data_IF_908132949333
#
_entry.id   IF_908132949333
#
_cell.length_a   1.000
_cell.length_b   1.000
_cell.length_c   1.000
_cell.angle_alpha   90.00
_cell.angle_beta   90.00
_cell.angle_gamma   90.00
#
_symmetry.space_group_name_H-M   'P 1'
#
loop_
_entity.id
_entity.type
_entity.pdbx_description
1 polymer ?
#
# COMPACT_ATOMS: atom_id res chain seq x y z
N UNK A 1 10.02 6.63 16.65
CA UNK A 1 9.62 6.88 17.67
C UNK A 1 7.88 7.06 18.25
N UNK A 2 6.92 8.17 17.31
CA UNK A 2 5.60 7.69 17.38
C UNK A 2 5.16 6.44 16.69
N UNK A 3 5.81 7.06 15.38
CA UNK A 3 4.96 5.47 14.70
C UNK A 3 5.52 4.38 14.36
N UNK A 4 6.34 3.93 15.38
CA UNK A 4 6.61 2.90 16.13
C UNK A 4 5.30 1.77 16.98
N UNK A 5 4.82 2.84 17.25
CA UNK A 5 3.43 2.42 18.52
C UNK A 5 2.22 2.35 17.83
N UNK A 6 2.50 2.40 16.77
CA UNK A 6 1.21 2.76 16.03
C UNK A 6 1.12 0.98 15.50
N UNK A 7 -0.57 0.60 15.47
CA UNK A 7 -0.63 -0.91 15.03
C UNK A 7 -0.65 -0.95 13.71
N UNK A 8 -1.45 -0.15 12.45
CA UNK A 8 -1.54 -0.38 11.62
C UNK A 8 -1.88 1.08 10.75
N UNK A 9 -0.85 1.14 9.43
CA UNK A 9 -1.03 2.67 8.88
C UNK A 9 -1.31 1.81 7.44
N UNK A 10 -2.71 2.69 7.54
CA UNK A 10 -2.88 2.47 5.34
C UNK A 10 -2.93 3.82 4.61
N UNK A 11 -2.11 4.12 3.87
CA UNK A 11 -2.27 5.56 2.91
C UNK A 11 -2.58 5.36 1.59
N UNK A 12 -3.56 6.09 1.14
CA UNK A 12 -4.46 6.23 -0.10
C UNK A 12 -4.08 7.50 -1.01
N UNK A 13 -3.76 6.94 -2.19
CA UNK A 13 -3.02 7.85 -3.12
C UNK A 13 -3.53 7.47 -4.40
N UNK A 14 -4.45 8.49 -4.84
CA UNK A 14 -4.59 8.55 -6.54
C UNK A 14 -4.51 9.80 -6.89
N UNK A 15 -4.13 9.63 -8.17
CA UNK A 15 -4.31 10.66 -9.36
C UNK A 15 -2.84 11.24 -9.57
N UNK A 16 -2.61 11.85 -10.78
CA UNK A 16 -0.91 11.66 -10.96
C UNK A 16 -0.11 12.92 -10.64
N UNK A 17 -1.14 13.93 -9.80
CA UNK A 17 -0.34 14.91 -9.18
C UNK A 17 0.39 14.30 -7.85
N UNK A 18 0.35 13.32 -7.36
CA UNK A 18 0.70 12.13 -6.47
C UNK A 18 1.76 11.09 -6.65
N UNK A 19 2.06 11.09 -7.68
CA UNK A 19 2.78 10.39 -9.04
C UNK A 19 3.86 10.13 -8.33
N UNK A 20 5.11 11.73 -8.35
CA UNK A 20 6.32 11.74 -7.95
C UNK A 20 6.61 12.06 -5.99
N UNK A 21 5.23 11.91 -5.23
CA UNK A 21 5.52 11.43 -3.87
C UNK A 21 5.24 10.20 -3.49
N UNK A 22 4.62 9.40 -4.41
CA UNK A 22 4.88 8.21 -4.46
C UNK A 22 5.96 7.57 -4.95
N UNK A 23 6.37 7.94 -5.61
CA UNK A 23 7.77 7.37 -5.98
C UNK A 23 8.98 7.62 -5.38
N UNK A 24 8.95 9.22 -4.37
CA UNK A 24 9.70 9.24 -3.16
C UNK A 24 9.43 8.26 -2.18
N UNK A 25 8.49 7.79 -1.84
CA UNK A 25 8.30 7.00 -0.50
C UNK A 25 8.44 5.75 -1.16
N UNK A 26 8.69 5.23 -2.17
CA UNK A 26 8.60 3.81 -2.60
C UNK A 26 9.82 2.99 -2.75
N UNK A 27 10.36 4.21 -3.85
CA UNK A 27 11.66 3.58 -4.65
C UNK A 27 12.91 4.41 -4.11
N UNK A 28 12.86 5.44 -3.22
CA UNK A 28 14.09 6.15 -2.75
C UNK A 28 14.12 5.71 -1.41
N UNK A 29 15.40 6.46 -0.59
CA UNK A 29 15.46 5.77 0.86
C UNK A 29 14.38 7.15 1.48
N UNK A 30 14.29 6.90 2.56
CA UNK A 30 13.88 7.75 3.47
C UNK A 30 14.45 8.85 4.16
N UNK A 31 13.77 10.13 4.10
CA UNK A 31 13.71 11.33 3.72
C UNK A 31 13.13 12.48 4.68
N UNK A 32 13.21 13.28 5.27
CA UNK A 32 12.77 14.51 5.60
C UNK A 32 11.66 15.20 4.86
N UNK A 33 12.16 15.39 4.09
CA UNK A 33 11.16 16.25 2.48
C UNK A 33 10.10 15.16 2.58
N UNK A 34 10.02 14.58 2.25
CA UNK A 34 9.18 13.04 2.01
C UNK A 34 8.75 12.21 3.04
N UNK A 35 8.14 12.99 4.01
CA UNK A 35 7.59 12.52 5.21
C UNK A 35 7.10 10.53 5.15
N UNK A 36 6.64 10.55 4.06
CA UNK A 36 5.73 9.13 4.40
C UNK A 36 6.44 8.25 3.83
N UNK A 37 7.59 8.44 3.55
CA UNK A 37 8.97 7.93 3.07
C UNK A 37 9.43 6.58 4.88
N UNK A 38 8.82 7.34 5.55
CA UNK A 38 9.51 7.24 7.57
C UNK A 38 8.57 6.25 7.55
N UNK A 39 7.40 5.90 6.93
CA UNK A 39 6.70 4.31 7.04
C UNK A 39 7.37 2.87 6.04
N UNK A 40 8.56 3.08 5.53
CA UNK A 40 9.36 1.94 4.93
C UNK A 40 9.68 1.23 6.35
N UNK A 41 9.52 1.91 7.21
CA UNK A 41 10.57 1.08 8.54
C UNK A 41 8.94 1.01 9.73
N UNK A 42 7.82 1.05 9.08
CA UNK A 42 7.11 0.43 9.64
C UNK A 42 6.65 -0.93 9.65
N UNK A 43 6.16 -1.74 10.57
CA UNK A 43 6.11 -3.24 10.32
C UNK A 43 4.78 -3.88 9.61
N UNK A 44 4.11 -2.95 9.49
CA UNK A 44 2.71 -3.23 9.20
C UNK A 44 1.90 -1.60 8.40
N UNK A 45 3.13 -1.62 7.41
CA UNK A 45 2.54 -0.24 6.43
C UNK A 45 1.55 -0.86 4.90
N UNK A 46 0.62 -0.33 4.50
CA UNK A 46 -0.35 -0.60 3.59
C UNK A 46 -0.39 0.90 2.52
N UNK A 47 0.26 0.84 1.49
CA UNK A 47 -0.29 1.70 0.48
C UNK A 47 -0.67 1.60 -0.59
N UNK A 48 -2.38 1.81 -0.93
CA UNK A 48 -3.54 1.65 -1.71
C UNK A 48 -3.24 3.17 -2.76
N UNK A 49 -2.97 2.37 -4.18
CA UNK A 49 -3.05 3.43 -5.05
C UNK A 49 -3.35 3.18 -6.45
N UNK A 50 -4.23 4.12 -7.10
CA UNK A 50 -4.53 3.83 -8.73
C UNK A 50 -3.68 3.58 -9.85
N UNK A 51 -3.99 3.51 -10.52
CA UNK A 51 -2.68 3.05 -11.70
C UNK A 51 -2.26 4.63 -11.65
N UNK A 52 -3.22 5.81 -12.13
CA UNK A 52 -2.74 7.38 -12.61
C UNK A 52 -1.14 7.76 -11.43
N UNK A 53 -1.53 7.29 -9.91
CA UNK A 53 -0.62 7.67 -8.87
C UNK A 53 0.77 6.50 -9.08
N UNK A 54 0.62 5.66 -10.04
CA UNK A 54 2.11 4.91 -10.47
C UNK A 54 2.92 5.37 -11.73
N UNK A 55 1.96 6.49 -12.34
CA UNK A 55 3.14 6.93 -13.40
C UNK A 55 4.49 7.09 -13.58
N UNK A 56 4.89 7.46 -12.16
CA UNK A 56 6.52 7.86 -12.30
C UNK A 56 7.28 6.67 -11.10
N UNK A 57 6.43 5.80 -11.22
CA UNK A 57 7.29 4.22 -10.78
C UNK A 57 7.47 3.60 -11.79
N UNK A 58 9.12 2.48 -11.54
CA UNK A 58 9.58 1.71 -12.28
C UNK A 58 8.99 0.82 -12.80
N UNK A 59 8.70 0.64 -13.65
CA UNK A 59 7.64 -0.34 -14.31
C UNK A 59 7.98 -1.84 -13.84
N UNK A 60 9.38 -2.32 -13.33
CA UNK A 60 9.72 -3.53 -12.38
C UNK A 60 8.70 -3.27 -10.84
N UNK A 61 8.71 -2.41 -10.58
CA UNK A 61 7.91 -1.59 -9.01
C UNK A 61 6.82 -2.35 -8.95
N UNK A 62 5.81 -1.71 -9.94
CA UNK A 62 4.68 -2.24 -10.47
C UNK A 62 4.20 -3.27 -10.77
N UNK A 63 4.88 -3.93 -11.48
CA UNK A 63 4.66 -5.50 -11.78
C UNK A 63 5.19 -6.63 -10.53
N UNK A 64 5.99 -6.08 -9.39
CA UNK A 64 6.36 -6.60 -8.50
C UNK A 64 4.79 -6.32 -7.70
N UNK A 65 4.38 -5.89 -7.02
CA UNK A 65 3.25 -5.23 -6.28
C UNK A 65 1.96 -6.02 -6.94
N UNK A 66 1.86 -5.74 -8.37
CA UNK A 66 0.89 -6.30 -9.25
C UNK A 66 0.94 -8.19 -9.00
N UNK A 67 1.61 -8.80 -8.95
CA UNK A 67 1.94 -9.80 -8.76
C UNK A 67 1.71 -10.26 -7.01
N UNK A 68 1.95 -9.84 -6.23
CA UNK A 68 1.43 -9.54 -5.04
C UNK A 68 0.32 -9.69 -4.85
N UNK A 69 -0.51 -8.63 -5.71
CA UNK A 69 -2.02 -8.63 -5.43
C UNK A 69 -2.51 -9.74 -4.96
N UNK A 70 -2.18 -10.69 -6.60
CA UNK A 70 -3.28 -12.10 -6.17
C UNK A 70 -3.24 -12.72 -4.85
N UNK A 71 -2.02 -12.92 -4.09
CA UNK A 71 -1.75 -13.26 -3.17
C UNK A 71 -2.70 -12.71 -1.86
N UNK A 72 -2.52 -10.90 -1.92
CA UNK A 72 -3.30 -9.95 -0.75
C UNK A 72 -4.66 -10.33 -1.05
N UNK A 73 -5.36 -10.87 -2.33
CA UNK A 73 -7.03 -10.79 -2.78
C UNK A 73 -7.37 -12.14 -1.68
N UNK A 74 -5.98 -13.45 -2.01
CA UNK A 74 -6.52 -14.73 -1.65
C UNK A 74 -6.57 -14.77 0.20
N UNK A 75 -5.65 -13.51 0.32
CA UNK A 75 -5.33 -13.81 2.47
C UNK A 75 -7.08 -12.70 3.00
N UNK A 76 -7.39 -11.74 1.73
CA UNK A 76 -8.76 -11.34 1.95
C UNK A 76 -10.15 -12.05 2.28
N UNK A 77 -9.85 -12.93 0.83
CA UNK A 77 -11.13 -14.11 1.03
C UNK A 77 -10.93 -15.16 1.99
N UNK A 78 -9.73 -15.68 2.25
CA UNK A 78 -9.55 -16.39 3.49
C UNK A 78 -9.74 -16.21 4.98
N UNK A 79 -9.83 -14.73 5.27
CA UNK A 79 -9.70 -14.26 6.30
C UNK A 79 -11.26 -13.88 6.28
N UNK A 80 -12.21 -13.57 5.29
CA UNK A 80 -13.38 -13.09 5.00
C UNK A 80 -14.18 -14.32 6.45
N UNK A 81 -14.41 -13.91 7.23
CA UNK A 81 -14.98 -14.64 7.85
C UNK A 81 -16.58 -15.26 8.13
N UNK A 82 -16.31 -16.90 7.98
CA UNK A 82 -17.38 -17.44 7.23
C UNK A 82 -18.96 -17.17 7.51
N UNK A 83 -19.40 -16.17 8.41
CA UNK A 83 -20.86 -15.69 8.96
C UNK A 83 -21.64 -14.84 7.83
N UNK A 84 -21.11 -14.05 6.69
CA UNK A 84 -21.74 -13.74 6.02
C UNK A 84 -22.78 -14.76 4.94
N UNK A 85 -22.34 -15.58 4.81
CA UNK A 85 -22.85 -17.21 3.32
C UNK A 85 -23.62 -17.94 4.01
N UNK A 86 -24.32 -17.18 5.02
CA UNK A 86 -25.54 -18.30 6.24
C UNK A 86 -26.81 -17.65 5.96
N UNK A 87 -27.07 -16.26 5.69
CA UNK A 87 -27.86 -15.59 5.63
C UNK A 87 -29.01 -15.68 4.37
N UNK A 88 -29.28 -16.50 3.71
CA UNK A 88 -29.57 -16.25 2.27
C UNK A 88 -30.51 -17.50 2.47
N UNK A 89 -31.88 -18.25 2.98
CA UNK A 89 -32.93 -19.35 2.83
C UNK A 89 -34.05 -18.58 3.71
#
# INVERSE_FOLDING_TARGET
MLIDHICFVLILISGTSKAYALHMAIEEGINHMWTVSAFQNHPRFLCVCDEDATMELKVKTVRYFKGLMSVHSQLIADNGHPSLLHTEN
#
